data_IF_513776269575
#
_entry.id   IF_513776269575
#
_cell.length_a   1.000
_cell.length_b   1.000
_cell.length_c   1.000
_cell.angle_alpha   90.00
_cell.angle_beta   90.00
_cell.angle_gamma   90.00
#
_symmetry.space_group_name_H-M   'P 1'
#
loop_
_entity.id
_entity.type
_entity.pdbx_description
1 polymer ?
#
# COMPACT_ATOMS: atom_id res chain seq x y z
N UNK A 1 5.96 -8.16 -27.50
CA UNK A 1 5.96 -9.88 -26.69
C UNK A 1 4.39 -10.07 -26.68
N UNK A 2 3.48 -9.27 -26.39
CA UNK A 2 2.12 -9.81 -25.78
C UNK A 2 1.24 -9.55 -26.92
N UNK A 3 1.77 -9.03 -28.28
CA UNK A 3 0.99 -8.65 -29.60
C UNK A 3 0.22 -9.99 -30.37
N UNK A 4 0.80 -11.19 -29.67
CA UNK A 4 -0.06 -12.29 -30.12
C UNK A 4 -1.25 -13.36 -29.23
N UNK A 5 -1.09 -12.99 -27.62
CA UNK A 5 -1.99 -13.34 -27.15
C UNK A 5 -3.33 -12.87 -27.43
N UNK A 6 -4.11 -14.07 -27.10
CA UNK A 6 -5.73 -13.90 -27.40
C UNK A 6 -6.07 -13.00 -26.49
N UNK A 7 -5.66 -12.95 -25.35
CA UNK A 7 -5.83 -12.30 -24.14
C UNK A 7 -5.02 -11.55 -22.79
N UNK A 8 -5.02 -10.47 -22.59
CA UNK A 8 -4.25 -9.90 -21.86
C UNK A 8 -4.84 -9.50 -20.69
N UNK A 9 -4.53 -10.08 -19.38
CA UNK A 9 -5.13 -10.09 -17.86
C UNK A 9 -4.28 -9.28 -17.07
N UNK A 10 -4.91 -7.91 -16.90
CA UNK A 10 -4.70 -6.80 -16.30
C UNK A 10 -4.95 -6.56 -15.24
N UNK A 11 -4.83 -5.96 -14.27
CA UNK A 11 -5.20 -6.11 -13.06
C UNK A 11 -6.06 -4.65 -12.47
N UNK A 12 -5.82 -3.72 -13.24
CA UNK A 12 -6.82 -2.36 -12.55
C UNK A 12 -7.21 -1.75 -14.35
N UNK A 13 -8.52 -1.37 -14.04
CA UNK A 13 -8.90 -0.52 -15.14
C UNK A 13 -8.04 1.17 -15.89
N UNK A 14 -6.98 1.99 -14.76
CA UNK A 14 -6.42 2.34 -15.22
C UNK A 14 -5.26 1.86 -15.98
N UNK A 15 -4.56 0.39 -15.53
CA UNK A 15 -3.72 0.17 -16.41
C UNK A 15 -4.33 -0.24 -17.88
N UNK A 16 -5.56 -0.92 -17.65
CA UNK A 16 -6.13 -1.87 -19.02
C UNK A 16 -5.93 -0.02 -20.27
N UNK A 17 -6.48 1.35 -19.75
CA UNK A 17 -6.57 2.47 -20.34
C UNK A 17 -4.74 3.08 -20.77
N UNK A 18 -3.69 2.91 -19.50
CA UNK A 18 -2.54 3.23 -19.89
C UNK A 18 -2.09 2.84 -21.18
N UNK A 19 -2.28 1.13 -21.07
CA UNK A 19 -1.97 -0.02 -21.74
C UNK A 19 -2.31 0.18 -23.56
N UNK A 20 -3.71 0.78 -23.47
CA UNK A 20 -4.27 1.03 -24.59
C UNK A 20 -3.77 2.74 -25.13
N UNK A 21 -3.20 3.66 -24.51
CA UNK A 21 -2.70 4.35 -25.01
C UNK A 21 -1.16 4.09 -25.46
N UNK A 22 -0.27 3.08 -25.05
CA UNK A 22 0.94 2.77 -25.68
C UNK A 22 0.59 1.22 -26.48
N UNK A 23 -0.72 1.46 -27.36
CA UNK A 23 -1.36 0.63 -28.75
C UNK A 23 -1.53 -0.45 -28.60
N UNK A 24 -1.98 -1.09 -27.03
CA UNK A 24 -2.30 -2.32 -27.18
C UNK A 24 -3.92 -2.24 -27.14
N UNK A 25 -4.27 -3.25 -27.83
CA UNK A 25 -5.76 -3.73 -28.31
C UNK A 25 -6.60 -4.18 -27.41
N UNK A 26 -8.10 -2.76 -26.91
CA UNK A 26 -8.46 -2.62 -25.81
C UNK A 26 -9.37 -4.25 -25.91
N UNK A 27 -9.90 -4.77 -26.97
CA UNK A 27 -10.62 -5.90 -26.75
C UNK A 27 -9.77 -7.05 -26.59
N UNK A 28 -8.33 -7.29 -26.32
CA UNK A 28 -7.51 -8.07 -25.76
C UNK A 28 -7.03 -8.36 -24.32
N UNK A 29 -7.84 -7.02 -24.09
CA UNK A 29 -7.33 -7.08 -22.18
C UNK A 29 -8.53 -7.11 -21.82
N UNK A 30 -8.57 -8.28 -20.61
CA UNK A 30 -9.26 -8.57 -19.51
C UNK A 30 -9.17 -7.50 -18.38
N UNK A 31 -9.92 -7.66 -17.28
CA UNK A 31 -9.65 -6.97 -16.43
C UNK A 31 -9.67 -7.98 -14.89
N UNK A 32 -8.65 -8.33 -14.54
CA UNK A 32 -8.48 -9.02 -13.46
C UNK A 32 -8.28 -8.87 -11.98
N UNK A 33 -9.13 -8.71 -11.50
CA UNK A 33 -9.03 -7.25 -10.05
C UNK A 33 -8.12 -8.90 -9.11
N UNK A 34 -7.35 -8.21 -7.80
CA UNK A 34 -6.81 -9.21 -6.88
C UNK A 34 -7.30 -9.27 -5.87
N UNK A 35 -7.68 -10.20 -5.21
CA UNK A 35 -8.60 -10.08 -3.72
C UNK A 35 -7.01 -10.48 -3.22
N UNK A 36 -7.27 -9.95 -1.49
CA UNK A 36 -6.68 -10.58 -0.38
C UNK A 36 -7.29 -11.42 0.56
N UNK A 37 -7.11 -12.82 0.54
CA UNK A 37 -8.17 -13.47 1.36
C UNK A 37 -7.65 -14.12 2.40
N UNK A 38 -6.76 -13.48 3.36
CA UNK A 38 -5.73 -13.92 4.66
C UNK A 38 -6.98 -13.31 5.52
N UNK A 39 -7.51 -14.43 6.20
CA UNK A 39 -7.87 -14.51 7.47
C UNK A 39 -7.57 -13.85 8.85
N UNK A 40 -6.36 -13.96 8.81
CA UNK A 40 -5.37 -12.85 9.61
C UNK A 40 -5.57 -11.67 9.61
N UNK A 41 -6.05 -11.14 8.27
CA UNK A 41 -6.70 -9.79 8.30
C UNK A 41 -8.00 -9.21 8.94
N UNK A 42 -8.42 -9.92 8.84
CA UNK A 42 -9.86 -9.75 9.02
C UNK A 42 -10.38 -9.49 10.90
N UNK A 43 -9.33 -9.48 11.83
CA UNK A 43 -9.61 -9.16 12.94
C UNK A 43 -8.27 -9.15 13.84
N UNK A 44 -7.83 -8.51 13.39
CA UNK A 44 -6.41 -8.56 13.60
C UNK A 44 -6.25 -7.96 15.32
N UNK A 45 -5.36 -8.84 15.78
CA UNK A 45 -5.24 -8.17 17.24
C UNK A 45 -4.13 -6.87 16.94
N UNK A 46 -4.70 -5.66 18.09
CA UNK A 46 -3.62 -4.86 18.53
C UNK A 46 -2.81 -5.42 19.39
N UNK A 47 -1.57 -4.84 19.15
CA UNK A 47 -0.15 -4.78 20.04
C UNK A 47 0.21 -3.33 19.87
N UNK A 48 0.76 -3.24 21.53
CA UNK A 48 1.24 -2.02 22.20
C UNK A 48 2.33 -1.80 21.55
N UNK A 49 2.31 -0.90 20.40
CA UNK A 49 3.87 -0.50 19.72
C UNK A 49 4.38 0.85 20.72
N UNK A 50 5.05 1.07 21.67
CA UNK A 50 5.75 1.97 22.48
C UNK A 50 6.65 2.80 21.65
N UNK A 51 6.00 3.47 20.79
CA UNK A 51 6.45 4.49 20.06
C UNK A 51 5.84 5.88 19.74
N UNK A 52 6.48 6.92 19.45
CA UNK A 52 5.62 8.50 19.53
C UNK A 52 4.49 8.66 17.99
N UNK A 53 3.47 8.61 18.41
CA UNK A 53 2.61 8.39 17.55
C UNK A 53 2.15 10.17 16.80
N UNK A 54 1.80 10.36 15.61
CA UNK A 54 1.64 8.68 15.07
C UNK A 54 2.64 7.57 14.30
N UNK A 55 2.04 6.56 14.11
CA UNK A 55 3.16 5.75 13.50
C UNK A 55 2.53 5.52 12.01
N UNK A 56 3.33 5.97 10.90
CA UNK A 56 3.09 5.90 10.28
C UNK A 56 4.08 4.61 9.21
N UNK A 57 3.14 3.44 9.05
CA UNK A 57 4.04 2.05 8.86
C UNK A 57 4.15 2.16 7.09
N UNK A 58 5.21 1.26 6.42
CA UNK A 58 4.99 1.16 5.53
C UNK A 58 5.66 -0.97 5.48
N UNK A 59 4.96 -1.00 4.26
CA UNK A 59 5.24 -2.65 4.59
C UNK A 59 5.87 -3.39 2.83
N UNK A 60 6.48 -3.59 2.78
CA UNK A 60 7.03 -4.51 1.66
C UNK A 60 8.38 -5.04 1.35
N UNK A 61 8.55 -5.00 0.07
CA UNK A 61 10.75 -5.13 0.14
C UNK A 61 10.83 -4.37 0.22
N UNK A 62 12.26 -3.85 0.57
CA UNK A 62 13.16 -3.10 1.21
C UNK A 62 14.01 -2.77 0.10
N UNK A 63 13.19 -1.69 -0.91
CA UNK A 63 14.32 -1.91 -2.28
C UNK A 63 13.81 -0.60 -2.87
N UNK A 64 14.46 -0.14 -4.30
CA UNK A 64 14.76 1.43 -4.78
C UNK A 64 13.67 1.41 -5.43
N UNK A 65 12.93 0.16 -5.98
CA UNK A 65 12.00 0.10 -7.25
C UNK A 65 10.61 0.18 -6.43
N UNK A 66 10.87 0.14 -4.65
CA UNK A 66 9.78 0.55 -4.02
C UNK A 66 9.05 1.97 -3.40
N UNK A 67 10.51 2.63 -3.79
CA UNK A 67 10.68 3.45 -3.25
C UNK A 67 10.34 4.41 -1.90
N UNK A 68 11.42 3.54 -1.50
CA UNK A 68 10.87 3.55 -0.21
C UNK A 68 11.61 4.65 0.85
N UNK A 69 12.95 5.88 -0.38
CA UNK A 69 13.38 6.80 0.17
C UNK A 69 12.53 7.93 0.32
N UNK A 70 11.19 8.22 -0.65
CA UNK A 70 10.45 9.14 -0.69
C UNK A 70 9.55 9.10 0.44
N UNK A 71 9.07 7.72 1.07
CA UNK A 71 8.40 7.89 2.90
C UNK A 71 10.18 8.20 3.98
N UNK A 72 10.74 7.85 3.79
CA UNK A 72 11.99 7.75 4.76
C UNK A 72 12.30 9.09 4.80
N UNK A 73 11.84 9.86 3.77
CA UNK A 73 12.93 11.52 3.47
C UNK A 73 11.62 12.61 3.94
N UNK A 74 10.63 12.25 4.30
CA UNK A 74 9.50 13.16 4.66
C UNK A 74 10.16 13.48 5.85
N UNK A 75 9.64 14.85 6.40
CA UNK A 75 10.06 14.94 7.67
C UNK A 75 8.29 15.28 8.07
N UNK A 76 7.76 13.99 9.05
CA UNK A 76 6.30 14.14 9.55
C UNK A 76 6.97 13.56 11.35
N UNK A 77 5.68 14.76 12.36
CA UNK A 77 5.76 14.75 13.77
C UNK A 77 5.20 12.79 13.51
N UNK A 78 6.06 12.45 13.62
CA UNK A 78 5.89 10.98 14.60
C UNK A 78 7.12 9.27 14.04
N UNK A 79 6.42 8.26 14.46
CA UNK A 79 7.36 7.61 14.13
C UNK A 79 7.28 7.34 12.91
N UNK A 80 8.40 6.44 11.97
CA UNK A 80 8.40 5.69 10.42
C UNK A 80 8.90 4.73 10.73
N UNK A 81 7.55 3.52 10.89
CA UNK A 81 7.90 1.58 11.37
C UNK A 81 8.02 1.07 9.77
N UNK A 82 9.08 0.77 9.55
CA UNK A 82 9.40 0.02 8.54
C UNK A 82 9.15 -2.10 8.49
N UNK A 83 8.29 -2.46 7.94
CA UNK A 83 8.13 -3.64 8.25
C UNK A 83 8.70 -4.74 6.79
N UNK A 84 9.30 -5.33 6.66
CA UNK A 84 10.00 -6.02 5.40
C UNK A 84 11.37 -6.08 5.72
N UNK A 85 11.48 -7.33 4.24
CA UNK A 85 13.12 -7.30 4.24
C UNK A 85 13.15 -6.88 2.29
N UNK A 86 14.53 -6.81 2.30
CA UNK A 86 15.47 -6.30 0.62
C UNK A 86 16.78 -6.04 0.93
N UNK A 87 17.51 -6.05 -0.79
CA UNK A 87 18.85 -5.65 -0.89
C UNK A 87 18.97 -4.13 -0.06
N UNK A 88 18.26 -3.25 0.45
CA UNK A 88 18.72 -1.96 0.65
C UNK A 88 18.36 -1.87 1.56
N UNK A 89 17.72 -2.89 2.93
CA UNK A 89 17.52 -2.73 4.06
C UNK A 89 18.54 -2.29 5.17
N UNK A 90 20.13 -3.09 4.93
CA UNK A 90 21.41 -2.41 6.11
C UNK A 90 22.04 -1.42 5.66
N UNK A 91 21.81 -0.61 4.49
CA UNK A 91 22.32 0.64 4.23
C UNK A 91 21.61 1.14 4.15
N UNK A 92 19.96 1.21 4.47
CA UNK A 92 19.22 2.18 4.70
C UNK A 92 18.83 2.38 6.04
N UNK A 93 18.99 1.46 7.27
CA UNK A 93 19.16 1.53 8.28
C UNK A 93 20.22 2.25 8.95
N UNK A 94 21.19 2.38 8.13
CA UNK A 94 22.46 3.28 8.70
C UNK A 94 22.10 4.60 8.57
N UNK A 95 21.25 4.79 7.36
CA UNK A 95 21.04 6.05 6.63
C UNK A 95 20.23 6.97 7.75
N UNK A 96 19.21 5.91 7.85
CA UNK A 96 18.31 6.54 8.57
C UNK A 96 17.75 6.13 9.81
N UNK A 97 18.70 6.21 10.52
CA UNK A 97 18.78 5.77 12.21
C UNK A 97 17.44 6.45 13.11
N UNK A 98 16.34 7.09 12.59
CA UNK A 98 15.42 7.72 13.52
C UNK A 98 14.47 6.79 13.01
N UNK A 99 14.31 6.38 11.92
CA UNK A 99 13.29 4.84 11.64
C UNK A 99 13.36 3.45 12.00
N UNK A 100 12.32 3.32 12.28
CA UNK A 100 12.27 1.51 12.94
C UNK A 100 11.88 0.61 11.97
N UNK A 101 13.24 -0.15 11.95
CA UNK A 101 13.08 -1.37 10.68
C UNK A 101 12.62 -2.79 11.46
N UNK A 102 11.65 -3.44 11.15
CA UNK A 102 11.43 -4.76 12.43
C UNK A 102 11.61 -5.96 11.58
N UNK A 103 12.35 -5.72 10.18
CA UNK A 103 12.31 -7.00 9.68
C UNK A 103 11.19 -7.68 8.31
N UNK A 104 11.22 -8.87 8.28
CA UNK A 104 10.49 -9.32 7.41
C UNK A 104 9.54 -10.00 8.99
N UNK A 105 7.97 -10.16 8.52
CA UNK A 105 6.93 -10.89 9.60
C UNK A 105 5.49 -11.30 8.79
N UNK A 106 5.34 -12.42 9.26
CA UNK A 106 4.39 -13.57 8.97
C UNK A 106 3.04 -12.62 9.30
N UNK A 107 1.76 -13.12 8.41
CA UNK A 107 0.71 -12.93 8.09
C UNK A 107 0.00 -12.28 9.45
N UNK A 108 0.15 -13.07 10.62
CA UNK A 108 -0.50 -12.59 12.06
C UNK A 108 0.42 -11.37 12.23
N UNK A 109 1.42 -11.94 12.21
CA UNK A 109 2.63 -10.68 13.43
C UNK A 109 2.36 -9.26 12.40
N UNK A 110 1.92 -9.47 10.75
CA UNK A 110 1.75 -8.49 10.13
C UNK A 110 0.41 -7.48 9.88
N UNK A 111 -0.36 -8.03 10.19
CA UNK A 111 -1.87 -8.11 10.44
C UNK A 111 -1.91 -7.18 11.69
N UNK A 112 -1.29 -7.70 12.88
CA UNK A 112 -0.93 -6.82 14.35
C UNK A 112 0.00 -5.56 14.19
N UNK A 113 0.41 -5.25 13.11
CA UNK A 113 1.05 -3.95 13.13
C UNK A 113 0.33 -3.08 11.98
N UNK A 114 -0.61 -3.89 10.67
CA UNK A 114 -1.68 -2.74 10.37
C UNK A 114 -2.28 -1.92 11.61
N UNK A 115 -2.58 -3.17 11.90
CA UNK A 115 -4.60 -2.69 13.04
C UNK A 115 -3.67 -1.69 14.29
N UNK A 116 -2.12 -1.71 14.61
CA UNK A 116 -2.04 -0.96 15.55
C UNK A 116 -0.75 0.37 14.94
N UNK A 117 -0.73 0.43 13.98
CA UNK A 117 -0.76 1.62 13.04
C UNK A 117 -1.64 2.83 12.66
N UNK A 118 -0.92 4.28 12.58
CA UNK A 118 -1.94 4.88 12.14
C UNK A 118 -2.79 5.36 10.82
N UNK A 119 -1.61 5.59 10.03
CA UNK A 119 -1.46 5.38 8.08
C UNK A 119 -0.59 4.63 7.61
N UNK A 120 -0.73 3.71 6.52
CA UNK A 120 0.25 2.81 5.78
C UNK A 120 0.72 4.09 4.68
N UNK A 121 1.72 3.81 4.70
CA UNK A 121 2.27 4.83 3.55
C UNK A 121 2.82 3.85 2.51
N UNK A 122 2.29 4.00 1.51
CA UNK A 122 2.61 3.27 -0.09
C UNK A 122 3.05 4.52 -1.06
N UNK A 123 4.74 4.12 -0.75
CA UNK A 123 5.41 5.60 -1.89
C UNK A 123 6.03 4.90 -2.84
N UNK A 124 5.45 3.97 -3.43
CA UNK A 124 5.81 2.96 -4.84
C UNK A 124 4.63 3.75 -5.65
N UNK A 125 5.80 4.25 -7.15
CA UNK A 125 4.90 4.60 -8.47
C UNK A 125 4.82 3.35 -9.29
N UNK A 126 5.40 2.41 -9.25
CA UNK A 126 5.24 1.02 -10.30
C UNK A 126 4.60 0.08 -9.92
N UNK A 127 3.53 -0.07 -8.72
CA UNK A 127 2.75 -1.27 -8.28
C UNK A 127 1.44 -1.04 -9.17
N UNK A 128 1.71 -2.37 -9.63
CA UNK A 128 0.22 -2.75 -10.42
C UNK A 128 -0.95 -2.78 -10.01
N UNK A 129 -1.29 -3.25 -8.95
CA UNK A 129 -2.04 -3.04 -8.15
C UNK A 129 -1.97 -3.09 -6.49
N UNK A 130 -1.04 -3.33 -5.58
CA UNK A 130 -0.78 -3.13 -4.02
C UNK A 130 -1.40 -3.76 -3.66
N UNK A 131 -1.51 -5.13 -3.29
CA UNK A 131 -2.44 -6.40 -2.32
C UNK A 131 -2.05 -5.39 -0.98
N UNK A 132 -1.10 -5.26 -0.72
CA UNK A 132 -0.54 -4.82 0.60
C UNK A 132 -1.59 -3.46 1.33
N UNK A 133 -2.02 -2.47 0.31
CA UNK A 133 -2.79 -1.67 0.33
C UNK A 133 -4.77 -2.30 0.93
N UNK A 134 -4.78 -2.93 0.17
CA UNK A 134 -6.17 -4.30 0.38
C UNK A 134 -5.96 -4.99 1.98
N UNK A 135 -4.38 -5.47 2.67
CA UNK A 135 -4.42 -5.78 3.52
C UNK A 135 -4.69 -5.14 4.96
N UNK A 136 -3.74 -3.49 4.48
CA UNK A 136 -3.81 -2.76 5.36
C UNK A 136 -5.54 -1.92 5.77
N UNK A 137 -6.05 -2.33 4.57
CA UNK A 137 -7.77 -1.14 4.55
C UNK A 137 -8.73 -2.37 5.42
N UNK A 138 -8.70 -3.94 5.18
CA UNK A 138 -8.84 -4.71 5.77
C UNK A 138 -8.53 -4.70 7.55
N UNK A 139 -7.25 -4.35 7.85
CA UNK A 139 -6.92 -3.67 9.25
C UNK A 139 -7.69 -2.53 10.02
N UNK A 140 -8.18 -1.89 9.06
CA UNK A 140 -9.08 -0.45 9.35
C UNK A 140 -7.97 0.56 8.96
N UNK A 141 -6.60 0.23 8.47
CA UNK A 141 -5.55 1.40 8.33
C UNK A 141 -5.41 2.11 7.48
N UNK A 142 -5.68 3.51 7.24
CA UNK A 142 -6.02 4.08 6.22
C UNK A 142 -4.99 4.43 5.29
N UNK A 143 -4.82 4.75 4.45
CA UNK A 143 -3.60 4.79 3.49
C UNK A 143 -3.50 6.40 2.72
N UNK A 144 -1.84 6.58 2.67
CA UNK A 144 -1.55 7.34 1.98
C UNK A 144 -0.43 7.03 0.95
N UNK A 145 -0.92 7.85 -0.10
CA UNK A 145 -0.36 7.01 -1.58
C UNK A 145 0.15 8.28 -2.82
N UNK A 146 0.62 7.95 -3.69
CA UNK A 146 0.86 8.36 -4.56
C UNK A 146 -0.37 8.76 -5.62
N UNK A 147 -1.00 9.51 -6.52
CA UNK A 147 -2.33 9.20 -7.72
C UNK A 147 -1.55 8.42 -8.39
N UNK A 148 -1.49 7.10 -8.46
CA UNK A 148 -0.67 6.30 -10.05
C UNK A 148 -1.97 5.44 -9.86
N UNK A 149 -1.64 3.96 -10.62
CA UNK A 149 -3.09 3.48 -11.06
C UNK A 149 -3.31 2.67 -10.51
N UNK A 150 -2.78 1.66 -9.56
CA UNK A 150 -3.00 0.64 -8.61
C UNK A 150 -3.97 1.75 -7.26
N UNK A 151 -3.15 2.12 -6.48
CA UNK A 151 -4.05 3.21 -5.74
C UNK A 151 -5.16 3.73 -6.29
N UNK A 152 -5.09 4.21 -7.54
CA UNK A 152 -6.76 5.34 -7.54
C UNK A 152 -7.65 4.38 -7.77
N UNK A 153 -7.52 2.70 -8.31
CA UNK A 153 -8.57 2.30 -8.93
C UNK A 153 -8.78 2.01 -7.49
N UNK A 154 -8.25 2.04 -6.39
CA UNK A 154 -8.77 1.08 -5.34
C UNK A 154 -9.40 2.16 -4.13
N UNK A 155 -8.66 3.21 -3.98
CA UNK A 155 -9.46 4.48 -3.42
C UNK A 155 -11.17 4.88 -4.37
N UNK A 156 -11.27 4.85 -5.60
CA UNK A 156 -12.60 5.13 -5.95
C UNK A 156 -13.60 6.31 -5.64
N UNK A 157 -12.67 7.40 -5.15
CA UNK A 157 -13.33 8.50 -4.60
C UNK A 157 -13.77 8.53 -2.93
N UNK A 158 -13.34 7.03 -2.21
CA UNK A 158 -14.24 7.47 -1.04
C UNK A 158 -12.66 7.42 0.17
N UNK A 159 -13.18 7.70 1.46
CA UNK A 159 -12.39 8.23 2.40
C UNK A 159 -11.83 7.20 3.25
N UNK A 160 -10.96 6.60 2.43
CA UNK A 160 -9.74 5.35 2.97
C UNK A 160 -8.42 5.39 3.02
N UNK A 161 -7.83 7.02 3.04
CA UNK A 161 -7.15 7.71 3.11
C UNK A 161 -6.77 9.20 2.49
N UNK A 162 -5.75 9.12 1.71
CA UNK A 162 -5.04 10.16 0.82
C UNK A 162 -4.40 10.39 -0.03
N UNK A 163 -4.38 10.42 -1.67
CA UNK A 163 -3.99 10.45 -2.94
C UNK A 163 -3.61 12.10 -3.28
N UNK A 164 -1.69 12.01 -3.00
CA UNK A 164 -1.40 13.34 -3.06
C UNK A 164 -0.12 13.16 -4.22
N UNK A 165 0.30 13.90 -4.78
CA UNK A 165 1.68 13.89 -5.69
C UNK A 165 2.57 14.71 -4.81
N UNK A 166 2.21 14.91 -3.60
CA UNK A 166 3.40 15.36 -2.23
C UNK A 166 2.87 14.22 -0.93
N UNK A 167 3.84 13.40 -1.37
CA UNK A 167 3.67 12.33 0.01
C UNK A 167 3.58 12.75 1.56
N UNK A 168 4.17 13.62 1.69
CA UNK A 168 3.81 14.18 3.20
C UNK A 168 2.51 14.43 3.21
N UNK A 169 2.37 15.66 2.22
CA UNK A 169 0.53 16.29 2.20
C UNK A 169 -0.42 14.45 2.70
N UNK A 170 -0.12 13.43 1.47
CA UNK A 170 -1.05 12.47 1.81
C UNK A 170 -0.99 11.91 2.98
N UNK A 171 0.23 11.60 3.33
CA UNK A 171 0.26 10.91 5.01
C UNK A 171 -0.52 11.95 6.42
N UNK A 172 -0.37 13.31 6.15
CA UNK A 172 -1.35 14.22 7.02
C UNK A 172 -2.64 14.29 7.34
N UNK A 173 -2.73 14.25 5.45
CA UNK A 173 -4.43 13.84 5.46
C UNK A 173 -4.90 12.82 5.94
N UNK A 174 -4.13 11.22 4.98
CA UNK A 174 -4.94 10.27 5.89
C UNK A 174 -5.19 9.64 7.37
N UNK A 175 -4.48 10.61 8.67
CA UNK A 175 -4.83 10.79 9.49
C UNK A 175 -6.23 10.91 9.83
N UNK A 176 -6.62 11.68 9.23
CA UNK A 176 -8.01 12.49 9.00
C UNK A 176 -9.60 11.32 8.74
N UNK A 177 -8.69 10.06 8.09
CA UNK A 177 -9.96 9.26 7.44
C UNK A 177 -10.58 7.91 8.19
N UNK A 178 -11.94 7.88 8.04
CA UNK A 178 -12.06 6.85 9.11
C UNK A 178 -12.07 5.47 9.08
N UNK A 179 -11.51 4.65 10.08
CA UNK A 179 -11.02 3.33 10.01
C UNK A 179 -12.22 2.34 9.83
N UNK A 180 -13.29 2.81 10.00
CA UNK A 180 -14.45 1.56 9.44
C UNK A 180 -14.71 1.73 8.40
N UNK A 181 -15.06 2.82 7.55
CA UNK A 181 -14.77 2.90 6.19
C UNK A 181 -13.74 2.12 5.31
N UNK A 182 -12.61 2.06 6.12
CA UNK A 182 -11.35 1.19 5.39
C UNK A 182 -11.74 -0.08 5.29
N UNK A 183 -12.03 -0.68 6.41
CA UNK A 183 -12.47 -2.06 6.61
C UNK A 183 -14.12 -2.60 5.46
N UNK A 184 -15.24 -1.60 5.14
CA UNK A 184 -15.96 -1.77 4.84
C UNK A 184 -15.41 -1.90 3.29
N UNK A 185 -14.60 -0.84 3.45
CA UNK A 185 -13.91 -0.72 1.45
C UNK A 185 -13.60 -1.85 0.96
N UNK A 186 -12.82 -2.39 2.03
CA UNK A 186 -12.00 -3.77 1.66
C UNK A 186 -12.61 -5.16 1.48
N UNK A 187 -14.11 -4.80 1.97
CA UNK A 187 -15.34 -6.14 1.90
C UNK A 187 -14.65 -6.43 0.39
N UNK A 188 -14.75 -5.26 -0.74
CA UNK A 188 -14.81 -5.56 -2.41
C UNK A 188 -13.84 -6.54 -2.91
N UNK A 189 -13.30 -6.66 -2.19
CA UNK A 189 -11.77 -7.26 -2.90
C UNK A 189 -11.41 -8.24 -1.60
N UNK A 190 -12.23 -9.47 -2.44
CA UNK A 190 -12.22 -11.11 -1.85
C UNK A 190 -11.86 -11.74 -3.32
N UNK A 191 -11.82 -12.69 -3.12
CA UNK A 191 -11.39 -14.00 -3.82
C UNK A 191 -13.02 -14.88 -4.14
N UNK A 192 -14.15 -13.92 -4.53
CA UNK A 192 -15.28 -14.92 -4.49
C UNK A 192 -15.51 -14.93 -6.10
#
# INVERSE_FOLDING_TARGET
>A
FHGKAEKILVTTQSMKEELQEIGFNKDQMVVWTRGANHSSFQNPKKINLEYKRPIFLYVGRVSIEKNIRAFLDLDLDGTKLIVGKGPDLTKLKKEYPSAIFKGERTNGELASYFASSDVFVFPSKTDTFGIVIIEALKCGLPVAAYPVAGPKDIFNGTNIGSLNHNLKIAAEEALKADRQACVEHAKKYTWE
#
